data_IF_861428911961
#
_entry.id   IF_861428911961
#
_cell.length_a   1.000
_cell.length_b   1.000
_cell.length_c   1.000
_cell.angle_alpha   90.00
_cell.angle_beta   90.00
_cell.angle_gamma   90.00
#
_symmetry.space_group_name_H-M   'P 1'
#
loop_
_entity.id
_entity.type
_entity.pdbx_description
1 polymer ?
#
# COMPACT_ATOMS: atom_id res chain seq x y z
N UNK A 1 12.96 6.71 23.56
CA UNK A 1 12.54 6.00 22.39
C UNK A 1 13.57 6.08 21.20
N UNK A 2 14.33 5.68 20.89
CA UNK A 2 14.96 5.84 19.01
C UNK A 2 14.26 6.03 18.25
N UNK A 3 14.10 7.28 17.73
CA UNK A 3 13.07 8.10 16.77
C UNK A 3 12.87 6.51 15.41
N UNK A 4 13.73 5.46 15.30
CA UNK A 4 13.53 4.10 14.39
C UNK A 4 12.49 3.27 15.50
N UNK A 5 12.82 3.29 16.34
CA UNK A 5 11.83 2.05 17.33
C UNK A 5 10.30 2.64 17.38
N UNK A 6 10.39 4.34 17.13
CA UNK A 6 8.94 4.85 16.80
C UNK A 6 8.32 4.61 15.82
N UNK A 7 9.11 5.12 15.05
CA UNK A 7 8.36 4.56 13.37
C UNK A 7 8.49 3.01 13.01
N UNK A 8 9.04 1.99 13.78
CA UNK A 8 8.92 1.16 13.28
C UNK A 8 7.55 0.44 14.09
N UNK A 9 7.31 0.98 15.43
CA UNK A 9 6.30 0.76 16.27
C UNK A 9 4.85 1.07 15.33
N UNK A 10 4.97 2.60 14.67
CA UNK A 10 3.61 2.78 13.99
C UNK A 10 3.50 1.83 13.03
N UNK A 11 4.39 1.87 12.23
CA UNK A 11 4.38 0.72 11.00
C UNK A 11 3.73 -0.72 11.57
N UNK A 12 3.98 -1.29 12.36
CA UNK A 12 3.33 -2.04 12.55
C UNK A 12 1.75 -2.07 13.65
N UNK A 13 1.71 -1.20 13.77
CA UNK A 13 0.57 -0.57 14.52
C UNK A 13 -0.18 0.50 13.82
N UNK A 14 -0.27 0.91 12.69
CA UNK A 14 -0.87 1.93 11.90
C UNK A 14 -2.23 2.43 12.63
N UNK A 15 -2.52 3.57 12.69
CA UNK A 15 -4.05 4.40 13.21
C UNK A 15 -5.18 3.64 12.17
N UNK A 16 -6.02 3.47 13.41
CA UNK A 16 -7.29 3.51 12.38
C UNK A 16 -8.21 3.97 11.09
N UNK A 17 -7.84 3.96 10.19
CA UNK A 17 -8.17 5.01 9.35
C UNK A 17 -9.90 5.05 9.40
N UNK A 18 -10.52 3.72 9.41
CA UNK A 18 -11.92 3.64 8.94
C UNK A 18 -12.26 4.69 9.61
N UNK A 19 -12.11 4.45 11.22
CA UNK A 19 -12.34 5.26 12.55
C UNK A 19 -11.92 6.81 12.35
N UNK A 20 -10.98 6.90 12.04
CA UNK A 20 -11.26 8.25 11.80
C UNK A 20 -11.50 9.16 10.84
N UNK A 21 -11.90 8.38 9.71
CA UNK A 21 -12.64 8.92 8.63
C UNK A 21 -14.63 8.93 8.95
N UNK A 22 -14.69 7.80 9.80
CA UNK A 22 -16.15 8.20 10.23
C UNK A 22 -16.37 9.42 11.20
N UNK A 23 -15.13 9.67 11.99
CA UNK A 23 -15.15 10.93 12.66
C UNK A 23 -15.30 12.18 12.08
N UNK A 24 -14.70 12.15 11.20
CA UNK A 24 -14.13 13.26 10.24
C UNK A 24 -15.99 13.61 9.50
N UNK A 25 -16.79 12.68 9.14
CA UNK A 25 -17.83 12.33 8.30
C UNK A 25 -18.81 13.02 8.92
N UNK A 26 -19.08 12.84 10.36
CA UNK A 26 -19.85 12.94 11.52
C UNK A 26 -19.36 14.36 11.59
N UNK A 27 -18.85 14.89 11.53
CA UNK A 27 -18.43 16.85 11.53
C UNK A 27 -18.92 17.53 10.71
N UNK A 28 -19.60 16.64 9.40
CA UNK A 28 -20.23 17.60 8.53
C UNK A 28 -21.59 17.68 9.03
N UNK A 29 -22.18 19.43 9.23
CA UNK A 29 -23.66 19.37 9.40
C UNK A 29 -24.50 18.99 8.68
N UNK A 30 -26.36 18.69 8.89
CA UNK A 30 -27.03 18.79 8.55
C UNK A 30 -27.59 19.96 6.99
N UNK A 31 -27.78 19.56 6.04
CA UNK A 31 -27.39 20.85 5.48
C UNK A 31 -26.30 21.65 4.77
N UNK A 32 -25.15 20.92 4.87
CA UNK A 32 -23.76 20.96 4.39
C UNK A 32 -22.91 19.46 3.49
N UNK A 33 -22.19 19.24 2.46
CA UNK A 33 -21.41 18.61 1.57
C UNK A 33 -19.92 18.51 2.07
N UNK A 34 -19.57 17.75 1.96
CA UNK A 34 -18.40 17.77 1.99
C UNK A 34 -17.58 17.04 0.54
N UNK A 35 -16.07 17.36 -0.10
CA UNK A 35 -15.84 15.96 -0.85
C UNK A 35 -14.68 14.98 -0.44
N UNK A 36 -14.78 13.91 -0.88
CA UNK A 36 -13.57 13.09 -0.82
C UNK A 36 -12.03 13.43 -0.84
N UNK A 37 -11.70 14.62 -1.52
CA UNK A 37 -10.65 15.45 -1.65
C UNK A 37 -10.47 15.98 -0.19
N UNK A 38 -11.56 16.88 0.51
CA UNK A 38 -11.52 17.52 1.54
C UNK A 38 -11.36 16.68 3.03
N UNK A 39 -12.18 15.51 2.53
CA UNK A 39 -11.80 14.78 4.14
C UNK A 39 -10.29 13.91 3.73
N UNK A 40 -9.86 13.53 2.67
CA UNK A 40 -8.71 13.18 1.95
C UNK A 40 -7.54 13.99 2.93
N UNK A 41 -7.93 15.29 3.02
CA UNK A 41 -6.87 16.34 2.92
C UNK A 41 -7.35 16.81 4.79
N UNK A 42 -7.97 16.30 5.18
CA UNK A 42 -8.24 16.28 6.55
C UNK A 42 -7.54 14.80 7.35
N UNK A 43 -7.74 14.04 6.37
CA UNK A 43 -6.89 12.59 6.89
C UNK A 43 -5.33 12.79 6.51
N UNK A 44 -5.11 13.86 6.18
CA UNK A 44 -3.57 14.42 5.89
C UNK A 44 -2.82 13.91 4.67
N UNK A 45 -3.39 13.20 3.84
CA UNK A 45 -2.17 12.92 2.63
C UNK A 45 -4.15 12.82 1.36
N UNK A 46 -4.31 13.41 0.19
CA UNK A 46 -4.57 13.36 -0.98
C UNK A 46 -5.20 12.32 -1.48
N UNK A 47 -3.87 11.19 -1.12
CA UNK A 47 -4.05 10.29 -1.87
C UNK A 47 -4.83 9.18 -1.28
N UNK A 48 -6.12 9.40 -0.77
CA UNK A 48 -6.84 8.89 0.45
C UNK A 48 -8.14 8.52 -0.56
N UNK A 49 -8.46 9.73 -1.36
CA UNK A 49 -9.84 10.36 -1.76
C UNK A 49 -10.34 9.20 -2.59
N UNK A 50 -9.52 8.18 -3.09
CA UNK A 50 -10.02 7.16 -3.93
C UNK A 50 -10.67 5.79 -2.99
N UNK A 51 -9.31 5.72 -1.68
CA UNK A 51 -9.93 4.78 -0.84
C UNK A 51 -11.04 5.16 -0.15
N UNK A 52 -11.44 6.97 0.34
CA UNK A 52 -12.66 6.94 0.78
C UNK A 52 -13.80 6.54 -0.13
N UNK A 53 -13.81 6.84 -1.31
CA UNK A 53 -14.77 6.85 -2.13
C UNK A 53 -15.54 4.74 -2.55
N UNK A 54 -13.85 4.34 -2.16
CA UNK A 54 -14.22 3.03 -1.97
C UNK A 54 -15.05 2.29 -0.72
N UNK A 55 -14.45 2.73 0.23
CA UNK A 55 -15.05 2.86 1.64
C UNK A 55 -16.38 2.69 1.70
N UNK A 56 -16.84 4.17 1.63
CA UNK A 56 -18.05 4.84 1.25
C UNK A 56 -19.06 3.77 0.30
N UNK A 57 -18.79 3.17 -0.87
CA UNK A 57 -19.59 2.86 -1.39
C UNK A 57 -19.83 1.31 -0.82
N UNK A 58 -18.99 0.50 0.02
CA UNK A 58 -19.40 -1.00 0.92
C UNK A 58 -18.84 -0.73 2.35
N UNK A 59 -18.78 0.64 3.35
CA UNK A 59 -19.13 0.11 4.45
C UNK A 59 -20.55 -0.27 4.69
N UNK A 60 -20.67 -0.76 5.95
CA UNK A 60 -21.35 -1.36 6.87
C UNK A 60 -22.47 0.04 7.33
N UNK A 61 -23.78 -0.06 6.88
CA UNK A 61 -24.62 0.84 7.57
C UNK A 61 -25.22 0.17 8.56
N UNK A 62 -25.72 0.82 9.74
CA UNK A 62 -26.93 0.61 10.94
C UNK A 62 -27.55 0.14 10.00
N UNK A 63 -28.70 -0.46 11.06
CA UNK A 63 -29.41 -1.30 10.15
C UNK A 63 -31.11 -0.07 10.16
N UNK A 64 -30.81 0.97 10.83
CA UNK A 64 -31.68 2.67 10.71
C UNK A 64 -31.13 3.54 10.37
N UNK A 65 -29.92 3.31 9.41
CA UNK A 65 -29.53 4.10 8.57
C UNK A 65 -30.08 5.01 7.54
N UNK A 66 -30.86 6.09 8.22
CA UNK A 66 -31.27 7.27 7.34
C UNK A 66 -33.13 7.51 7.75
N UNK A 67 -33.28 6.88 8.82
CA UNK A 67 -34.01 6.92 9.78
C UNK A 67 -33.73 7.62 11.54
N UNK A 68 -32.45 7.01 11.34
CA UNK A 68 -31.85 7.58 12.86
C UNK A 68 -31.65 9.39 12.94
N UNK A 69 -32.11 9.58 14.19
CA UNK A 69 -31.71 10.80 14.47
C UNK A 69 -30.09 11.48 14.19
N UNK A 70 -30.12 12.52 13.65
CA UNK A 70 -28.61 12.68 13.27
C UNK A 70 -27.78 13.28 14.33
N UNK A 71 -26.63 12.50 14.63
CA UNK A 71 -25.67 12.34 16.04
C UNK A 71 -26.54 11.61 17.18
N UNK A 72 -27.52 10.51 16.71
CA UNK A 72 -27.67 9.01 17.00
C UNK A 72 -26.55 7.86 16.95
N UNK A 73 -26.64 6.58 17.44
CA UNK A 73 -25.58 5.27 17.41
C UNK A 73 -26.07 4.88 16.09
N UNK A 74 -27.80 4.89 15.54
CA UNK A 74 -27.65 4.46 14.48
C UNK A 74 -27.69 5.40 12.97
N UNK A 75 -26.52 7.07 13.25
CA UNK A 75 -26.75 7.83 12.27
C UNK A 75 -25.26 7.48 11.59
N UNK A 76 -25.36 7.36 10.22
CA UNK A 76 -24.56 7.21 8.99
C UNK A 76 -24.51 8.54 8.14
N UNK A 77 -24.07 9.71 8.18
CA UNK A 77 -24.30 10.72 7.28
C UNK A 77 -23.28 11.09 6.10
N UNK A 78 -22.91 9.77 5.67
CA UNK A 78 -22.48 9.61 4.38
C UNK A 78 -22.72 10.05 3.13
N UNK A 79 -23.91 10.44 3.10
CA UNK A 79 -24.89 10.72 2.52
C UNK A 79 -24.61 12.18 1.64
N UNK A 80 -23.74 12.98 2.77
CA UNK A 80 -23.31 13.97 2.81
C UNK A 80 -22.15 14.93 2.13
N UNK A 81 -21.09 13.28 1.82
CA UNK A 81 -19.95 13.52 1.04
C UNK A 81 -20.15 12.88 -0.73
N UNK A 82 -19.63 14.19 -1.41
CA UNK A 82 -19.89 14.08 -2.35
C UNK A 82 -18.56 14.31 -3.67
N UNK A 83 -19.08 14.20 -4.61
CA UNK A 83 -17.80 14.57 -5.78
C UNK A 83 -17.19 16.27 -5.73
N UNK A 84 -15.97 15.98 -6.47
CA UNK A 84 -15.33 17.33 -6.27
C UNK A 84 -16.07 18.35 -7.16
N UNK A 85 -16.78 17.72 -8.23
CA UNK A 85 -17.94 18.88 -9.21
C UNK A 85 -19.19 18.95 -8.74
N UNK A 86 -19.42 18.44 -7.76
CA UNK A 86 -20.68 18.55 -6.80
C UNK A 86 -21.78 17.01 -7.06
N UNK A 87 -21.10 16.23 -7.76
CA UNK A 87 -22.16 15.15 -8.52
C UNK A 87 -22.27 14.17 -7.27
N UNK A 88 -23.76 13.88 -7.09
CA UNK A 88 -23.63 12.63 -5.99
C UNK A 88 -22.75 11.50 -5.44
N UNK A 89 -22.44 10.86 -6.99
CA UNK A 89 -21.49 9.96 -6.45
C UNK A 89 -22.04 8.52 -6.28
N UNK A 90 -21.08 7.40 -6.32
CA UNK A 90 -22.24 6.05 -6.11
C UNK A 90 -22.72 6.02 -4.55
N UNK A 91 -23.59 5.62 -4.16
CA UNK A 91 -24.04 5.24 -2.74
C UNK A 91 -24.03 4.02 -2.48
N UNK A 92 -23.80 3.52 -1.35
CA UNK A 92 -23.83 2.03 -0.70
C UNK A 92 -24.83 1.40 -1.14
N UNK A 93 -25.92 1.63 -1.35
CA UNK A 93 -27.48 1.22 -1.73
C UNK A 93 -27.70 1.25 -3.21
N UNK A 94 -26.95 1.46 -3.91
CA UNK A 94 -26.76 1.46 -5.40
C UNK A 94 -27.97 2.64 -6.11
N UNK A 95 -28.40 3.67 -5.14
CA UNK A 95 -29.88 4.04 -5.61
C UNK A 95 -29.21 5.93 -4.77
N UNK A 96 -28.73 6.54 -6.13
CA UNK A 96 -28.23 8.22 -6.19
C UNK A 96 -29.64 8.88 -5.88
N UNK A 97 -30.96 8.39 -5.50
CA UNK A 97 -32.13 8.72 -5.23
C UNK A 97 -31.79 9.15 -3.94
N UNK A 98 -31.38 8.00 -3.13
CA UNK A 98 -32.03 7.92 -1.74
C UNK A 98 -31.00 8.84 -0.90
N UNK A 99 -29.71 8.85 -1.71
CA UNK A 99 -28.91 9.79 -1.11
C UNK A 99 -29.25 11.84 -1.35
N UNK A 100 -30.09 11.87 -2.78
CA UNK A 100 -30.27 12.87 -3.01
C UNK A 100 -31.60 13.49 -1.90
N UNK A 101 -32.48 12.48 -1.84
CA UNK A 101 -33.63 12.49 -0.86
C UNK A 101 -33.19 13.07 0.66
N UNK A 102 -32.42 12.44 1.40
CA UNK A 102 -31.77 12.40 2.14
C UNK A 102 -30.82 13.89 2.36
N UNK A 103 -30.55 15.04 1.71
CA UNK A 103 -29.75 16.00 1.52
C UNK A 103 -31.09 16.93 1.27
N UNK A 104 -32.02 16.53 0.24
CA UNK A 104 -33.17 17.44 0.74
C UNK A 104 -33.99 17.76 1.68
N UNK A 105 -33.80 16.00 2.52
CA UNK A 105 -34.52 16.41 3.93
C UNK A 105 -33.54 17.39 4.76
N UNK A 106 -32.90 17.56 4.30
CA UNK A 106 -31.61 18.67 5.25
C UNK A 106 -31.51 20.06 4.54
N UNK A 107 -32.43 19.92 3.73
CA UNK A 107 -32.08 21.72 3.26
C UNK A 107 -31.34 21.77 1.91
N UNK A 108 -30.52 20.52 1.07
CA UNK A 108 -29.58 20.62 0.75
C UNK A 108 -30.36 20.54 -1.02
N UNK A 109 -30.40 21.39 -2.21
CA UNK A 109 -31.21 21.62 -3.13
C UNK A 109 -29.78 20.43 -4.31
N UNK A 110 -30.95 19.52 -5.04
CA UNK A 110 -29.85 18.78 -5.75
C UNK A 110 -30.43 19.09 -7.11
N UNK A 111 -30.12 19.61 -8.29
CA UNK A 111 -30.46 19.91 -9.55
C UNK A 111 -29.02 18.71 -10.43
N UNK A 112 -29.52 18.49 -10.96
CA UNK A 112 -29.15 17.07 -12.24
C UNK A 112 -28.13 16.17 -11.89
N UNK A 113 -28.33 16.20 -10.62
CA UNK A 113 -27.68 15.11 -9.12
C UNK A 113 -26.24 15.93 -8.88
N UNK A 114 -26.43 17.17 -8.80
CA UNK A 114 -25.57 18.13 -8.04
C UNK A 114 -25.87 18.99 -7.28
N UNK A 115 -24.76 19.43 -6.76
CA UNK A 115 -25.06 20.25 -5.54
C UNK A 115 -24.05 21.47 -5.26
N UNK A 116 -24.62 22.72 -4.89
CA UNK A 116 -23.35 24.06 -5.42
C UNK A 116 -23.00 23.74 -4.12
N UNK A 117 -21.44 23.40 -4.61
CA UNK A 117 -20.45 23.57 -3.22
C UNK A 117 -19.84 24.63 -3.12
N UNK A 118 -20.26 26.05 -3.38
CA UNK A 118 -19.96 27.05 -3.19
C UNK A 118 -21.21 27.30 -1.64
N UNK A 119 -22.08 27.26 -2.06
CA UNK A 119 -23.69 27.19 -1.02
C UNK A 119 -23.64 26.12 0.18
N UNK A 120 -23.48 25.12 -0.39
CA UNK A 120 -23.09 23.97 0.66
C UNK A 120 -22.50 23.30 1.30
N UNK A 121 -20.95 23.84 0.28
CA UNK A 121 -19.30 22.97 0.82
C UNK A 121 -19.20 23.52 2.43
N UNK A 122 -18.66 22.35 2.71
CA UNK A 122 -17.96 22.03 4.35
C UNK A 122 -16.46 21.79 4.18
N UNK A 123 -15.48 22.12 4.75
CA UNK A 123 -14.28 22.10 4.65
C UNK A 123 -13.82 22.19 6.29
N UNK A 124 -14.03 22.66 7.15
CA UNK A 124 -13.29 22.84 7.95
C UNK A 124 -13.13 21.74 9.50
N UNK A 125 -12.68 20.99 9.19
CA UNK A 125 -12.76 19.58 10.06
C UNK A 125 -11.12 20.06 11.05
N UNK A 126 -11.78 19.07 12.30
CA UNK A 126 -11.05 18.82 13.63
C UNK A 126 -10.34 17.72 13.01
N UNK A 127 -9.06 17.59 13.27
CA UNK A 127 -8.66 16.49 12.77
C UNK A 127 -6.90 16.76 13.42
N UNK A 128 -6.69 15.03 13.28
CA UNK A 128 -5.14 15.13 14.26
C UNK A 128 -3.60 14.48 12.67
N UNK A 129 -4.96 14.55 11.11
CA UNK A 129 -4.33 14.46 10.30
C UNK A 129 -3.59 12.80 10.30
N UNK A 130 -4.23 11.56 10.51
CA UNK A 130 -3.23 10.33 10.92
C UNK A 130 -2.69 9.92 9.69
N UNK A 131 -3.05 10.39 8.18
CA UNK A 131 -2.01 10.07 7.15
C UNK A 131 -0.89 10.94 7.35
N UNK A 132 -1.10 12.02 7.56
CA UNK A 132 -0.15 13.29 8.05
C UNK A 132 1.67 12.71 9.21
N UNK A 133 0.99 12.26 9.79
CA UNK A 133 1.81 11.58 10.67
C UNK A 133 2.54 9.89 10.31
N UNK A 134 1.62 9.65 9.50
CA UNK A 134 2.56 8.24 8.46
C UNK A 134 3.22 8.50 7.66
N UNK A 135 2.95 9.75 6.30
CA UNK A 135 4.07 10.66 6.20
C UNK A 135 5.41 10.81 6.83
N UNK A 136 5.45 11.59 7.79
CA UNK A 136 6.66 11.86 8.96
C UNK A 136 7.48 10.52 9.05
N UNK A 137 6.44 9.48 9.44
CA UNK A 137 7.48 7.95 9.48
C UNK A 137 7.80 7.68 8.77
N UNK A 138 7.70 7.74 7.41
CA UNK A 138 8.34 7.72 5.99
C UNK A 138 9.38 8.47 5.85
N UNK A 139 9.33 9.33 5.87
CA UNK A 139 10.26 10.24 5.96
C UNK A 139 11.29 10.66 6.89
N UNK A 140 11.05 10.32 7.98
CA UNK A 140 12.61 9.48 8.95
C UNK A 140 13.02 8.46 8.12
N UNK A 141 12.17 7.07 8.39
CA UNK A 141 12.81 6.01 7.91
C UNK A 141 13.66 6.22 6.53
N UNK A 142 13.33 6.95 5.60
CA UNK A 142 14.36 7.28 4.48
C UNK A 142 15.40 7.80 4.49
N UNK A 143 15.83 8.55 6.01
CA UNK A 143 16.61 8.70 6.33
C UNK A 143 18.21 7.58 6.51
N UNK A 144 17.41 6.60 6.95
CA UNK A 144 18.05 5.35 7.51
C UNK A 144 17.96 4.47 6.69
N UNK A 145 17.80 4.62 5.12
CA UNK A 145 17.57 4.05 4.13
C UNK A 145 19.48 4.09 4.02
N UNK A 146 20.06 3.06 3.54
CA UNK A 146 21.47 2.92 3.39
C UNK A 146 21.42 2.27 2.13
N UNK A 147 22.31 2.87 0.85
CA UNK A 147 22.36 2.43 -0.79
C UNK A 147 23.89 1.81 -0.82
N UNK A 148 24.28 0.66 -0.28
CA UNK A 148 25.81 0.12 -0.11
C UNK A 148 25.72 -0.91 -0.68
N UNK A 149 27.27 -1.25 -1.41
CA UNK A 149 27.49 -2.52 -1.75
C UNK A 149 26.98 -3.75 -0.94
N UNK A 150 26.59 -5.02 -1.26
CA UNK A 150 26.63 -5.88 -0.46
C UNK A 150 27.91 -6.01 0.28
N UNK A 151 28.02 -6.49 1.60
CA UNK A 151 28.71 -6.69 2.68
C UNK A 151 29.21 -8.34 2.57
N UNK A 152 28.87 -8.79 1.98
CA UNK A 152 28.77 -10.11 1.61
C UNK A 152 27.71 -11.16 0.48
N UNK A 153 28.43 -12.08 -0.05
CA UNK A 153 27.41 -13.11 -1.13
C UNK A 153 26.15 -13.61 -0.01
N UNK A 154 24.78 -13.20 -0.07
CA UNK A 154 23.92 -13.89 0.36
C UNK A 154 24.39 -15.40 -0.06
N UNK A 155 24.17 -16.32 1.37
CA UNK A 155 23.92 -17.61 1.80
C UNK A 155 22.35 -18.36 1.14
N UNK A 156 21.82 -17.36 1.58
CA UNK A 156 19.95 -17.75 1.77
C UNK A 156 19.30 -16.33 1.09
N UNK A 157 18.25 -16.78 0.47
CA UNK A 157 17.48 -15.72 -0.29
C UNK A 157 16.66 -15.73 0.13
N UNK A 158 15.74 -14.68 0.51
CA UNK A 158 14.17 -14.71 1.20
C UNK A 158 13.11 -13.85 0.43
N UNK A 159 12.22 -14.54 -0.07
CA UNK A 159 11.30 -13.43 -0.81
C UNK A 159 9.76 -13.65 -0.09
N UNK A 160 8.99 -12.34 -0.18
CA UNK A 160 7.82 -12.48 0.62
C UNK A 160 6.78 -11.54 -0.45
N UNK A 161 5.99 -11.98 -0.26
CA UNK A 161 4.77 -11.20 -0.86
C UNK A 161 3.11 -11.57 -0.33
N UNK A 162 2.50 -10.97 -0.20
CA UNK A 162 1.41 -10.73 0.41
C UNK A 162 -0.28 -10.60 -0.42
N UNK A 163 -0.97 -11.80 -0.15
CA UNK A 163 -2.19 -11.56 -1.16
C UNK A 163 -3.35 -11.31 -0.04
N UNK A 164 -4.30 -10.56 -0.71
CA UNK A 164 -5.56 -10.09 -0.14
C UNK A 164 -7.21 -11.39 -0.06
N UNK A 165 -7.58 -11.89 0.91
CA UNK A 165 -8.98 -12.30 0.73
C UNK A 165 -9.71 -11.07 1.45
N UNK A 166 -10.61 -10.48 1.04
CA UNK A 166 -11.58 -9.53 1.57
C UNK A 166 -10.47 -8.61 2.41
N UNK A 167 -10.74 -8.81 3.88
CA UNK A 167 -9.50 -7.82 4.92
C UNK A 167 -8.82 -9.10 5.42
N UNK A 168 -8.33 -10.20 4.70
CA UNK A 168 -7.82 -11.06 5.07
C UNK A 168 -5.94 -10.82 4.35
N UNK A 169 -5.19 -10.55 5.22
CA UNK A 169 -3.38 -10.67 4.68
C UNK A 169 -3.01 -11.97 4.59
N UNK A 170 -2.44 -12.64 3.38
CA UNK A 170 -1.84 -13.98 3.53
C UNK A 170 -0.02 -13.46 2.79
N UNK A 171 0.34 -13.39 4.42
CA UNK A 171 1.52 -13.60 3.68
C UNK A 171 2.36 -15.02 3.25
N UNK A 172 3.42 -14.68 2.27
CA UNK A 172 4.25 -15.86 2.43
C UNK A 172 5.66 -15.55 2.38
N UNK A 173 6.23 -16.16 2.95
CA UNK A 173 8.24 -16.43 2.81
C UNK A 173 8.43 -17.54 2.45
N UNK A 174 8.99 -17.70 0.99
CA UNK A 174 9.93 -18.07 0.75
C UNK A 174 11.66 -18.05 0.81
N UNK A 175 12.36 -19.30 1.34
CA UNK A 175 13.76 -19.09 1.72
C UNK A 175 14.47 -20.24 0.60
N UNK A 176 15.07 -19.57 -0.36
CA UNK A 176 16.01 -20.45 -1.06
C UNK A 176 17.67 -20.26 -0.99
N UNK A 177 18.40 -21.19 -1.54
CA UNK A 177 19.81 -21.09 -1.96
C UNK A 177 20.27 -19.84 -2.85
N UNK A 178 21.01 -19.51 -3.00
CA UNK A 178 21.79 -18.22 -3.52
C UNK A 178 21.50 -18.13 -5.01
N UNK A 179 21.11 -19.31 -5.72
CA UNK A 179 20.69 -19.53 -6.71
C UNK A 179 19.14 -19.07 -7.64
N UNK A 180 18.54 -19.62 -6.34
CA UNK A 180 17.08 -20.10 -6.02
C UNK A 180 16.78 -21.35 -6.59
N UNK A 181 17.30 -22.16 -6.37
CA UNK A 181 17.15 -23.54 -7.19
C UNK A 181 16.34 -24.32 -6.55
N UNK A 182 16.66 -24.59 -5.18
CA UNK A 182 16.34 -25.42 -4.20
C UNK A 182 15.60 -24.32 -2.93
N UNK A 183 14.37 -24.84 -2.63
CA UNK A 183 13.46 -24.30 -1.45
C UNK A 183 13.98 -24.78 -0.21
N UNK A 184 14.56 -24.10 0.71
CA UNK A 184 15.31 -24.03 2.12
C UNK A 184 14.18 -24.15 3.25
N UNK A 185 13.07 -23.10 2.83
CA UNK A 185 12.20 -22.84 3.62
C UNK A 185 11.11 -22.18 3.08
N UNK A 186 9.64 -22.20 3.99
CA UNK A 186 8.06 -21.85 3.29
C UNK A 186 7.70 -21.68 5.16
N UNK A 187 7.21 -20.34 5.26
CA UNK A 187 6.20 -19.60 5.88
C UNK A 187 5.45 -19.01 5.47
N UNK A 188 4.20 -19.44 6.42
CA UNK A 188 2.71 -18.53 5.71
C UNK A 188 2.14 -18.05 7.19
N UNK A 189 1.95 -16.91 6.83
CA UNK A 189 0.67 -15.91 8.06
C UNK A 189 0.05 -15.73 7.44
N UNK A 190 -1.59 -15.27 8.47
CA UNK A 190 -2.86 -14.94 7.61
C UNK A 190 -3.54 -14.52 9.21
N UNK A 191 -3.36 -12.89 8.76
CA UNK A 191 -3.89 -12.18 9.66
C UNK A 191 -4.65 -10.69 8.69
N UNK A 192 -5.59 -10.35 9.81
CA UNK A 192 -6.39 -9.50 9.34
C UNK A 192 -5.75 -7.43 8.66
N UNK A 193 -5.78 -7.36 8.06
CA UNK A 193 -5.37 -5.97 7.32
C UNK A 193 -5.97 -4.82 7.85
N UNK A 194 -5.62 -4.55 8.89
CA UNK A 194 -5.84 -3.01 9.80
C UNK A 194 -5.99 -2.16 9.18
N UNK A 195 -5.20 -1.64 8.02
CA UNK A 195 -4.76 -0.45 7.41
C UNK A 195 -5.34 -0.79 5.71
N UNK A 196 -5.80 0.23 4.73
CA UNK A 196 -6.83 -0.04 3.91
C UNK A 196 -5.19 0.23 3.03
N UNK A 197 -5.72 0.01 1.23
CA UNK A 197 -4.68 0.29 0.44
C UNK A 197 -4.48 1.57 -0.05
N UNK A 198 -3.99 2.59 0.42
CA UNK A 198 -3.57 3.76 0.19
C UNK A 198 -2.21 3.95 -1.02
N UNK A 199 -2.15 4.67 -1.90
CA UNK A 199 -1.25 4.38 -2.61
C UNK A 199 -0.09 5.53 -2.19
N UNK A 200 0.92 4.79 -2.23
CA UNK A 200 2.37 5.30 -1.29
C UNK A 200 2.25 4.87 0.87
N UNK A 201 1.25 4.05 0.75
CA UNK A 201 1.21 3.54 1.80
C UNK A 201 1.09 2.23 2.45
N UNK A 202 1.56 1.23 1.21
CA UNK A 202 1.13 0.25 1.12
C UNK A 202 1.59 -0.68 2.29
N UNK A 203 3.26 -0.08 3.06
CA UNK A 203 4.04 -0.71 3.81
C UNK A 203 3.39 -0.85 5.13
N UNK A 204 2.25 0.32 5.61
CA UNK A 204 1.53 0.13 6.64
C UNK A 204 0.54 -1.19 6.81
N UNK A 205 0.37 -1.24 5.41
CA UNK A 205 -0.81 -2.25 5.58
C UNK A 205 -0.02 -3.69 5.48
N UNK A 206 1.02 -4.26 4.92
CA UNK A 206 2.24 -5.05 5.03
C UNK A 206 2.79 -5.35 5.84
N UNK A 207 3.71 -4.62 6.10
CA UNK A 207 4.63 -4.63 7.35
C UNK A 207 3.90 -5.27 8.51
N UNK A 208 2.85 -5.96 9.24
CA UNK A 208 2.83 -6.75 10.41
C UNK A 208 2.61 -8.17 10.12
N UNK A 209 2.57 -8.31 8.92
CA UNK A 209 2.09 -9.98 7.84
C UNK A 209 3.75 -10.22 8.00
N UNK A 210 4.65 -9.19 7.43
CA UNK A 210 5.81 -9.17 7.04
C UNK A 210 6.78 -9.69 8.17
N UNK A 211 6.71 -8.82 8.96
CA UNK A 211 7.20 -8.74 10.38
C UNK A 211 7.31 -10.23 10.79
N UNK A 212 5.85 -10.46 10.86
CA UNK A 212 4.83 -11.79 11.84
C UNK A 212 5.98 -12.95 10.55
N UNK A 213 5.90 -13.21 9.29
CA UNK A 213 6.56 -13.84 8.95
C UNK A 213 8.33 -14.20 8.70
N UNK A 214 8.86 -13.28 9.18
CA UNK A 214 10.55 -13.24 9.82
C UNK A 214 11.02 -13.98 10.76
N UNK A 215 9.85 -12.91 11.89
CA UNK A 215 10.03 -14.17 13.43
C UNK A 215 9.45 -15.59 13.37
N UNK A 216 8.43 -16.16 12.47
CA UNK A 216 7.82 -17.27 12.46
C UNK A 216 9.58 -18.35 12.03
N UNK A 217 9.84 -17.42 10.65
CA UNK A 217 11.62 -17.95 10.31
C UNK A 217 12.84 -17.87 10.66
N UNK A 218 12.61 -16.98 11.92
CA UNK A 218 14.12 -17.24 12.86
C UNK A 218 12.98 -18.38 13.72
N UNK A 219 12.27 -18.46 14.68
CA UNK A 219 11.91 -19.01 15.59
C UNK A 219 12.06 -20.57 14.66
N UNK A 220 12.05 -20.59 13.56
CA UNK A 220 12.28 -21.96 12.88
C UNK A 220 13.89 -22.38 12.37
N UNK A 221 14.87 -21.26 12.96
CA UNK A 221 16.07 -21.45 12.56
C UNK A 221 16.08 -21.12 11.32
N UNK A 222 15.99 -20.04 10.42
CA UNK A 222 15.94 -20.02 9.09
C UNK A 222 15.83 -18.77 8.70
N UNK A 223 17.54 -17.62 8.60
CA UNK A 223 17.33 -16.64 8.80
C UNK A 223 17.74 -15.98 7.27
N UNK A 224 17.31 -15.54 6.65
CA UNK A 224 17.59 -14.89 5.05
C UNK A 224 18.65 -13.46 5.17
N UNK A 225 19.89 -13.95 4.30
CA UNK A 225 20.59 -12.88 4.29
C UNK A 225 20.16 -11.65 3.44
N UNK A 226 19.30 -11.69 2.56
CA UNK A 226 18.81 -10.97 1.31
C UNK A 226 17.15 -11.35 1.33
N UNK A 227 16.36 -10.36 1.30
CA UNK A 227 14.73 -10.41 0.95
C UNK A 227 14.65 -9.50 -0.45
N UNK A 228 13.66 -10.57 -1.21
CA UNK A 228 13.12 -9.60 -2.40
C UNK A 228 12.01 -9.66 -1.95
N UNK A 229 11.24 -8.75 -2.24
CA UNK A 229 9.99 -8.01 -1.46
C UNK A 229 8.74 -7.50 -2.51
N UNK A 230 7.72 -8.53 -3.18
CA UNK A 230 6.87 -7.59 -3.51
C UNK A 230 6.50 -6.45 -3.24
N UNK A 231 7.01 -4.85 -4.17
CA UNK A 231 6.67 -3.78 -3.42
C UNK A 231 7.70 -3.08 -4.12
N UNK A 232 7.99 -1.63 -3.95
CA UNK A 232 9.33 -1.09 -4.23
C UNK A 232 10.14 -0.50 -3.11
N UNK A 233 11.16 -0.87 -3.32
CA UNK A 233 12.09 -0.02 -2.53
C UNK A 233 12.16 1.61 -2.57
N UNK A 234 13.44 1.70 -2.88
CA UNK A 234 13.53 3.64 -3.03
C UNK A 234 13.02 4.42 -4.01
N UNK A 235 12.06 3.31 -5.40
CA UNK A 235 11.48 4.03 -6.34
C UNK A 235 10.15 3.91 -5.23
N UNK A 236 9.89 5.21 -4.82
CA UNK A 236 8.71 5.33 -4.07
C UNK A 236 8.88 7.19 -4.00
N UNK A 237 7.78 8.00 -3.99
CA UNK A 237 7.62 9.27 -3.72
C UNK A 237 8.86 9.84 -2.39
N UNK A 238 8.70 9.48 -1.46
CA UNK A 238 9.33 9.35 -0.70
C UNK A 238 10.56 8.64 -0.46
N UNK A 239 11.41 7.69 -0.78
CA UNK A 239 12.49 7.50 -1.06
C UNK A 239 12.62 6.00 -0.25
N UNK A 240 11.04 5.50 0.36
CA UNK A 240 10.53 4.61 1.52
C UNK A 240 9.71 3.66 0.71
N UNK A 241 9.77 2.81 -0.05
CA UNK A 241 8.63 1.53 -0.43
C UNK A 241 9.04 0.55 0.70
N UNK A 242 7.82 -0.42 1.03
CA UNK A 242 7.83 -1.21 1.68
C UNK A 242 8.89 -2.02 1.73
N UNK A 243 9.78 -2.29 0.81
CA UNK A 243 11.23 -2.99 0.81
C UNK A 243 12.35 -2.51 1.15
N UNK A 244 12.17 -1.06 1.32
CA UNK A 244 13.12 -0.03 2.26
C UNK A 244 12.77 -0.17 3.24
N UNK A 245 11.45 -0.07 3.83
CA UNK A 245 10.76 0.03 5.38
C UNK A 245 11.03 -0.97 6.01
N UNK A 246 11.10 -2.24 5.57
CA UNK A 246 11.42 -3.62 5.95
C UNK A 246 12.91 -3.77 6.59
N UNK A 247 13.65 -3.76 5.27
CA UNK A 247 14.98 -3.26 5.17
C UNK A 247 15.47 -2.96 6.76
N UNK A 248 15.12 -1.45 6.91
CA UNK A 248 15.28 -0.54 7.91
C UNK A 248 15.42 -1.21 9.52
N UNK A 249 13.84 -1.84 9.29
CA UNK A 249 13.18 -2.21 10.50
C UNK A 249 13.57 -2.96 11.08
N UNK A 250 14.12 -4.42 10.24
CA UNK A 250 14.49 -5.61 10.14
C UNK A 250 15.93 -6.00 9.92
N UNK A 251 16.83 -4.52 9.57
CA UNK A 251 18.37 -4.51 9.42
C UNK A 251 18.51 -5.50 8.56
N UNK A 252 18.43 -5.89 7.30
CA UNK A 252 18.48 -6.93 6.53
C UNK A 252 18.09 -6.34 4.96
N UNK A 253 18.99 -6.54 4.38
CA UNK A 253 19.42 -6.77 2.71
C UNK A 253 18.08 -6.82 2.16
N UNK A 254 17.31 -5.26 1.28
CA UNK A 254 16.33 -6.09 0.62
C UNK A 254 16.03 -5.07 -0.35
N UNK A 255 15.70 -5.58 -1.73
CA UNK A 255 15.48 -5.79 -3.17
C UNK A 255 13.38 -5.48 -3.02
N UNK A 256 13.59 -3.85 -3.86
CA UNK A 256 11.48 -3.97 -4.25
C UNK A 256 11.84 -4.49 -5.41
N UNK A 257 10.74 -5.49 -6.03
CA UNK A 257 10.80 -6.23 -6.90
C UNK A 257 8.99 -5.78 -7.20
N UNK A 258 8.40 -5.18 -8.08
CA UNK A 258 6.91 -4.85 -8.49
C UNK A 258 6.88 -4.93 -9.74
N UNK A 259 5.50 -4.75 -10.36
CA UNK A 259 4.83 -5.13 -11.76
C UNK A 259 4.55 -4.20 -12.09
N UNK A 260 4.14 -3.01 -10.86
CA UNK A 260 3.61 -1.55 -11.71
C UNK A 260 4.96 -0.48 -10.98
N UNK A 261 4.91 0.50 -11.84
CA UNK A 261 5.79 1.51 -11.63
C UNK A 261 5.54 2.76 -10.73
N UNK A 262 5.90 2.52 -9.44
CA UNK A 262 5.27 3.83 -8.38
C UNK A 262 5.64 5.28 -9.06
N UNK A 263 6.68 5.02 -9.18
CA UNK A 263 7.18 7.13 -9.50
C UNK A 263 8.73 6.62 -10.51
N UNK A 264 9.44 7.75 -11.03
CA UNK A 264 10.22 7.88 -11.74
C UNK A 264 10.00 7.86 -13.14
N UNK A 265 10.78 8.21 -13.92
CA UNK A 265 11.13 8.09 -15.86
C UNK A 265 11.36 6.69 -15.85
N UNK A 266 10.73 6.50 -16.82
CA UNK A 266 11.90 5.14 -17.49
C UNK A 266 12.36 5.71 -18.65
N UNK A 267 13.65 5.15 -18.77
CA UNK A 267 14.65 5.60 -19.95
C UNK A 267 15.25 3.97 -20.66
N UNK A 268 15.82 3.90 -22.00
CA UNK A 268 15.67 2.25 -22.30
C UNK A 268 17.20 2.62 -22.28
N UNK A 269 17.43 1.20 -21.72
CA UNK A 269 18.93 0.74 -21.40
C UNK A 269 19.60 -0.07 -23.26
N UNK A 270 19.86 1.00 -24.05
CA UNK A 270 20.61 0.39 -24.92
C UNK A 270 21.41 -0.02 -25.25
N UNK A 271 22.91 -0.16 -23.77
CA UNK A 271 23.72 -0.59 -23.82
C UNK A 271 24.03 -1.53 -22.58
N UNK A 272 22.93 -2.38 -22.58
CA UNK A 272 22.46 -3.79 -21.29
C UNK A 272 22.12 -4.86 -22.02
N UNK A 273 22.69 -5.97 -21.57
CA UNK A 273 22.73 -7.21 -22.23
C UNK A 273 20.86 -7.53 -21.37
N UNK A 274 20.75 -7.63 -20.40
CA UNK A 274 19.22 -7.87 -20.23
C UNK A 274 18.58 -6.83 -19.41
N UNK A 275 18.35 -5.95 -18.79
CA UNK A 275 18.18 -4.22 -18.04
C UNK A 275 17.27 -4.13 -19.91
N UNK A 276 16.07 -3.39 -19.95
CA UNK A 276 15.40 -2.98 -21.03
C UNK A 276 15.35 -1.35 -20.64
N UNK A 277 15.19 -1.55 -19.39
CA UNK A 277 15.15 -0.07 -18.98
C UNK A 277 15.69 0.51 -17.65
N UNK A 278 16.19 1.82 -17.64
CA UNK A 278 17.08 2.30 -16.66
C UNK A 278 15.20 3.24 -15.70
N UNK A 279 15.20 3.52 -14.03
CA UNK A 279 14.71 3.87 -13.38
C UNK A 279 15.00 5.04 -12.57
N UNK A 280 15.13 6.49 -13.76
CA UNK A 280 15.91 7.94 -12.88
C UNK A 280 14.67 8.38 -12.30
N UNK A 281 15.08 8.55 -11.24
CA UNK A 281 14.52 10.43 -10.44
C UNK A 281 15.48 10.81 -10.03
N UNK A 282 15.21 12.45 -10.39
CA UNK A 282 16.01 13.44 -10.20
C UNK A 282 17.13 13.52 -10.97
N UNK A 283 16.71 13.11 -12.07
CA UNK A 283 18.27 12.46 -13.26
C UNK A 283 18.89 11.48 -12.94
N UNK A 284 18.81 11.19 -12.02
CA UNK A 284 19.82 9.70 -11.70
C UNK A 284 19.47 8.06 -11.51
N UNK A 285 19.81 7.30 -11.75
CA UNK A 285 19.27 6.47 -12.06
C UNK A 285 19.47 5.39 -10.62
N UNK A 286 17.72 5.37 -9.98
CA UNK A 286 17.93 4.40 -8.76
C UNK A 286 16.84 2.95 -8.66
N UNK A 287 16.95 2.74 -10.11
CA UNK A 287 16.18 0.91 -10.38
C UNK A 287 16.22 0.74 -12.07
N UNK A 288 15.59 0.07 -11.99
CA UNK A 288 15.99 -0.92 -13.62
C UNK A 288 14.41 -1.46 -14.07
N UNK A 289 13.89 -1.91 -15.17
CA UNK A 289 13.21 -2.45 -15.67
C UNK A 289 13.45 -3.71 -16.73
N UNK A 290 13.34 -4.97 -16.41
CA UNK A 290 13.35 -5.93 -17.20
C UNK A 290 12.28 -6.50 -17.83
N UNK A 291 12.21 -7.73 -19.10
CA UNK A 291 11.15 -8.07 -19.44
C UNK A 291 11.28 -9.61 -19.43
N UNK A 292 10.30 -10.43 -19.34
CA UNK A 292 10.74 -11.99 -19.15
C UNK A 292 11.35 -12.77 -21.02
N UNK A 293 10.85 -11.81 -21.28
CA UNK A 293 11.14 -12.18 -22.88
C UNK A 293 10.96 -11.08 -23.92
N UNK A 294 11.81 -10.64 -25.03
CA UNK A 294 11.42 -9.50 -25.95
C UNK A 294 10.37 -9.02 -26.06
N UNK A 295 9.61 -10.34 -26.79
CA UNK A 295 7.89 -10.49 -26.86
C UNK A 295 6.95 -9.78 -26.08
N UNK A 296 7.71 -10.40 -24.44
CA UNK A 296 6.40 -9.51 -23.17
C UNK A 296 6.62 -8.04 -23.32
N UNK A 297 5.09 -8.06 -23.23
CA UNK A 297 4.67 -6.10 -22.79
C UNK A 297 4.66 -6.56 -21.07
N UNK A 298 4.78 -6.95 -20.22
CA UNK A 298 5.18 -6.75 -19.33
C UNK A 298 6.52 -6.56 -18.59
N UNK A 299 6.75 -5.33 -17.80
CA UNK A 299 7.79 -5.20 -16.92
C UNK A 299 7.50 -5.38 -16.08
N UNK A 300 8.90 -5.63 -15.29
CA UNK A 300 9.24 -6.30 -13.94
C UNK A 300 10.36 -5.22 -13.04
N UNK A 301 9.97 -3.99 -12.34
CA UNK A 301 10.79 -3.35 -11.63
C UNK A 301 11.47 -3.52 -10.84
N UNK A 302 12.88 -3.24 -10.60
CA UNK A 302 13.82 -3.48 -9.49
C UNK A 302 14.32 -2.34 -8.60
N UNK A 303 14.09 -1.92 -7.79
CA UNK A 303 14.72 -1.03 -6.84
C UNK A 303 15.54 -1.26 -5.95
N UNK A 304 16.95 -0.74 -5.65
CA UNK A 304 17.27 -1.19 -3.79
C UNK A 304 16.18 -0.76 -2.69
N UNK A 305 16.40 -1.64 -2.10
CA UNK A 305 15.53 -1.42 -0.65
C UNK A 305 16.31 -0.75 0.71
N UNK A 306 17.60 -1.83 1.47
CA UNK A 306 18.15 -0.97 2.66
C UNK A 306 19.43 -1.74 2.11
N UNK A 307 20.48 -1.41 2.50
CA UNK A 307 21.87 -2.31 3.01
C UNK A 307 22.08 -3.15 1.08
N UNK A 308 22.09 -2.10 0.28
CA UNK A 308 22.05 -2.58 -1.35
C UNK A 308 21.77 -1.26 -1.81
N UNK A 309 23.25 -1.69 -2.95
CA UNK A 309 23.12 -0.78 -4.00
C UNK A 309 22.62 -1.30 -4.94
N UNK A 310 22.77 -0.30 -6.48
CA UNK A 310 21.72 -0.61 -8.06
C UNK A 310 22.38 -1.52 -8.32
N UNK A 311 23.97 -1.27 -8.28
CA UNK A 311 24.95 -2.95 -8.58
C UNK A 311 24.55 -4.48 -8.55
N UNK A 312 24.38 -4.34 -6.81
CA UNK A 312 24.12 -5.19 -6.06
C UNK A 312 22.94 -5.84 -6.50
N UNK A 313 21.37 -4.86 -6.24
CA UNK A 313 20.46 -5.72 -6.72
C UNK A 313 20.61 -5.95 -8.36
N UNK A 314 21.48 -5.59 -9.79
CA UNK A 314 21.22 -5.91 -10.76
C UNK A 314 22.28 -7.79 -10.71
N UNK A 315 23.10 -7.61 -10.33
CA UNK A 315 23.70 -8.71 -10.30
C UNK A 315 23.25 -10.24 -9.17
N UNK A 316 22.27 -9.65 -8.19
CA UNK A 316 21.21 -10.70 -7.06
C UNK A 316 20.41 -10.97 -7.92
N UNK A 317 19.66 -10.01 -9.21
CA UNK A 317 17.92 -10.45 -10.29
C UNK A 317 18.75 -11.02 -11.44
N UNK A 318 19.77 -10.78 -11.62
CA UNK A 318 20.70 -11.57 -12.90
C UNK A 318 20.57 -13.04 -12.88
N UNK A 319 21.24 -13.11 -11.95
CA UNK A 319 21.17 -14.87 -10.90
C UNK A 319 20.32 -15.61 -10.83
N UNK A 320 18.53 -14.82 -10.32
CA UNK A 320 17.60 -15.53 -9.61
C UNK A 320 16.66 -14.96 -10.77
N UNK A 321 16.96 -14.54 -12.03
CA UNK A 321 16.01 -14.68 -13.53
C UNK A 321 15.35 -16.32 -13.95
N UNK A 322 14.82 -16.58 -14.35
CA UNK A 322 13.98 -17.70 -15.21
C UNK A 322 13.18 -17.46 -15.77
N UNK A 323 12.56 -18.29 -16.32
CA UNK A 323 11.42 -18.74 -17.56
C UNK A 323 10.20 -17.67 -17.11
N UNK A 324 10.36 -17.01 -15.74
CA UNK A 324 8.68 -16.32 -15.79
C UNK A 324 9.44 -15.05 -15.30
N UNK A 325 8.73 -14.14 -15.27
CA UNK A 325 8.54 -12.67 -14.75
C UNK A 325 9.32 -12.08 -13.39
N UNK A 326 8.75 -12.94 -11.99
CA UNK A 326 9.34 -12.91 -11.43
C UNK A 326 10.98 -13.20 -11.14
N UNK A 327 11.80 -12.71 -10.53
CA UNK A 327 12.96 -13.93 -9.67
C UNK A 327 12.15 -14.59 -8.92
N UNK A 328 13.38 -15.99 -9.18
CA UNK A 328 12.81 -17.53 -8.80
C UNK A 328 11.96 -17.58 -7.01
N UNK A 329 12.64 -16.78 -6.26
CA UNK A 329 12.16 -16.80 -5.12
C UNK A 329 10.63 -16.17 -4.58
N UNK A 330 10.92 -15.24 -5.26
CA UNK A 330 9.54 -14.61 -5.32
C UNK A 330 8.37 -15.13 -6.22
N UNK A 331 8.21 -15.14 -7.26
CA UNK A 331 7.80 -16.48 -8.07
C UNK A 331 7.03 -17.18 -7.76
N UNK A 332 7.58 -18.02 -6.50
CA UNK A 332 6.73 -19.27 -5.67
C UNK A 332 6.21 -18.21 -4.75
N UNK A 333 6.94 -17.53 -3.88
CA UNK A 333 6.25 -16.63 -2.83
C UNK A 333 4.51 -16.11 -3.58
N UNK A 334 4.76 -15.24 -4.61
CA UNK A 334 3.52 -14.69 -5.31
C UNK A 334 2.44 -16.24 -5.58
N UNK A 335 2.68 -17.18 -6.16
CA UNK A 335 1.89 -18.57 -6.65
C UNK A 335 1.35 -18.46 -5.49
N UNK A 336 2.10 -18.97 -3.84
CA UNK A 336 1.64 -19.35 -3.21
C UNK A 336 0.57 -18.79 -2.23
N UNK A 337 1.04 -17.49 -2.20
CA UNK A 337 -0.12 -16.24 -1.79
C UNK A 337 -1.38 -16.40 -2.40
N UNK A 338 -1.66 -16.47 -3.65
CA UNK A 338 -2.47 -16.62 -4.93
C UNK A 338 -3.15 -17.90 -4.47
N UNK A 339 -2.14 -18.73 -4.60
CA UNK A 339 -3.51 -20.02 -4.02
C UNK A 339 -4.16 -20.20 -2.69
N UNK A 340 -3.47 -19.57 -1.92
CA UNK A 340 -3.69 -19.66 -0.44
C UNK A 340 -4.99 -18.56 -0.21
N UNK A 341 -4.87 -17.74 -1.10
CA UNK A 341 -6.68 -16.58 -1.00
C UNK A 341 -7.46 -17.15 -2.15
N UNK A 342 -7.50 -18.11 -2.90
CA UNK A 342 -8.85 -18.47 -3.36
C UNK A 342 -8.38 -20.01 -2.74
N UNK A 343 -7.76 -20.93 -1.70
CA UNK A 343 -8.57 -22.16 -1.70
C UNK A 343 -9.80 -22.30 -0.33
N UNK A 344 -10.04 -21.19 0.07
CA UNK A 344 -11.29 -21.23 1.02
C UNK A 344 -13.03 -20.54 0.50
N UNK A 345 -12.85 -20.89 -0.83
CA UNK A 345 -14.65 -20.36 -1.26
C UNK A 345 -15.15 -21.65 -0.82
N UNK A 346 -15.37 -21.92 -0.07
CA UNK A 346 -15.73 -23.20 0.71
C UNK A 346 -17.33 -22.84 1.23
#
# INVERSE_FOLDING_TARGET
MDLLARAAAVAQQPPNLEASLLELIRQIPPGRVSTYGLLAEALGDPAAARWIGQFLAHHDHPPNAGEAKAGSPGDCPCHRVVRSDGSLGLYCLGNSRLKQSRLEKEGVIVRDGRVDLTVYGFGEFRTDYPLRELRQVQEHLSTAVRQVPLACSPQLVGAVDVAYRGSLAIGVLVVTDPEGRQIVSEQTISMPARFPYITGFLAFRELPVLCALLDAAESAGVQPDLLLVDGSGIVHPRGVGVASHLGVIRRVPTIGVTKTLLCGRLELATDHPWITHWISMAGSPVGFAYRKSPHSRHLVYISPGHLIDLEGCEAIVARLRRGHPLPEPLYWADRRSKELSRKNRG
#
